data_IF_256546897588
#
_entry.id   IF_256546897588
#
_cell.length_a   1.000
_cell.length_b   1.000
_cell.length_c   1.000
_cell.angle_alpha   90.00
_cell.angle_beta   90.00
_cell.angle_gamma   90.00
#
_symmetry.space_group_name_H-M   'P 1'
#
loop_
_entity.id
_entity.type
_entity.pdbx_description
1 polymer ?
#
# COMPACT_ATOMS: atom_id res chain seq x y z
N UNK A 1 55.96 -22.33 17.25
CA UNK A 1 55.51 -22.72 15.96
C UNK A 1 53.90 -22.59 16.04
N UNK A 2 52.78 -21.60 15.45
CA UNK A 2 51.34 -21.92 15.44
C UNK A 2 51.02 -22.53 14.32
N UNK A 3 49.82 -23.64 14.72
CA UNK A 3 49.81 -24.39 13.44
C UNK A 3 48.63 -23.30 12.97
N UNK A 4 49.15 -23.45 11.83
CA UNK A 4 48.04 -23.13 10.41
C UNK A 4 46.78 -23.19 10.61
N UNK A 5 45.61 -23.90 10.82
CA UNK A 5 44.71 -25.19 10.77
C UNK A 5 43.28 -23.86 10.28
N UNK A 6 43.28 -24.01 9.16
CA UNK A 6 42.12 -23.38 7.99
C UNK A 6 40.53 -23.23 9.02
N UNK A 7 39.88 -22.20 9.70
CA UNK A 7 39.03 -21.98 10.52
C UNK A 7 37.61 -21.97 9.08
N UNK A 8 36.29 -22.52 9.30
CA UNK A 8 35.66 -22.94 8.71
C UNK A 8 34.32 -21.27 9.26
N UNK A 9 34.80 -20.80 7.73
CA UNK A 9 33.93 -19.46 7.97
C UNK A 9 32.32 -19.60 7.82
N UNK A 10 31.49 -19.39 8.85
CA UNK A 10 29.77 -19.78 8.30
C UNK A 10 29.47 -18.17 7.84
N UNK A 11 29.57 -19.13 6.66
CA UNK A 11 28.43 -17.26 5.80
C UNK A 11 27.57 -17.63 5.48
N UNK A 12 26.24 -16.83 6.31
CA UNK A 12 25.33 -16.93 6.32
C UNK A 12 24.51 -16.04 4.91
N UNK A 13 23.95 -16.62 4.23
CA UNK A 13 23.02 -15.71 3.37
C UNK A 13 22.53 -14.37 4.00
N UNK A 14 22.66 -12.88 3.76
CA UNK A 14 22.51 -11.75 3.93
C UNK A 14 21.63 -11.73 3.46
N UNK A 15 19.90 -12.07 3.84
CA UNK A 15 18.73 -11.49 2.80
C UNK A 15 18.76 -10.03 3.18
N UNK A 16 19.26 -8.83 2.37
CA UNK A 16 18.59 -7.65 2.78
C UNK A 16 17.29 -7.90 2.17
N UNK A 17 16.57 -7.35 3.33
CA UNK A 17 15.17 -6.88 3.40
C UNK A 17 15.20 -5.76 2.69
N UNK A 18 14.39 -6.03 1.28
CA UNK A 18 14.33 -4.97 0.35
C UNK A 18 13.05 -3.78 1.10
N UNK A 19 13.22 -2.56 1.18
CA UNK A 19 12.34 -1.45 1.15
C UNK A 19 11.18 -1.82 0.68
N UNK A 20 9.48 -1.56 1.76
CA UNK A 20 8.95 -1.71 0.31
C UNK A 20 8.76 -0.77 -0.27
N UNK A 21 8.59 -0.93 -1.67
CA UNK A 21 8.43 -0.37 -2.82
C UNK A 21 6.63 0.71 -2.67
N UNK A 22 6.62 1.84 -2.88
CA UNK A 22 5.40 2.77 -2.39
C UNK A 22 4.19 1.89 -3.67
N UNK A 23 3.29 1.30 -3.40
CA UNK A 23 2.23 0.88 -4.65
C UNK A 23 1.81 2.39 -4.71
N UNK A 24 2.44 2.91 -6.24
CA UNK A 24 1.87 4.02 -7.28
C UNK A 24 0.56 3.99 -7.14
N UNK A 25 -0.52 4.60 -6.01
CA UNK A 25 -2.12 4.15 -6.41
C UNK A 25 -2.41 5.89 -6.63
N UNK A 26 -3.47 5.83 -7.62
CA UNK A 26 -3.59 6.91 -7.95
C UNK A 26 -4.66 7.37 -7.18
N UNK A 27 -4.43 8.85 -6.94
CA UNK A 27 -5.41 9.92 -5.55
C UNK A 27 -6.19 10.50 -7.15
N UNK A 28 -7.14 10.25 -6.95
CA UNK A 28 -8.94 11.13 -6.84
C UNK A 28 -9.05 12.36 -6.15
N UNK A 29 -8.29 13.70 -6.03
CA UNK A 29 -8.61 14.27 -5.19
C UNK A 29 -10.27 14.91 -5.24
N UNK A 30 -10.89 14.72 -4.92
CA UNK A 30 -12.87 15.30 -4.80
C UNK A 30 -12.33 16.68 -4.30
N UNK A 31 -12.86 17.66 -4.92
CA UNK A 31 -12.77 19.14 -4.37
C UNK A 31 -14.36 19.76 -3.75
N UNK A 32 -14.75 20.43 -2.41
CA UNK A 32 -16.20 20.54 -2.63
C UNK A 32 -16.67 19.36 -1.84
N UNK A 33 -17.61 20.46 -0.94
CA UNK A 33 -18.62 19.28 -0.44
C UNK A 33 -19.96 18.51 -1.05
N UNK A 34 -19.37 18.38 -2.19
CA UNK A 34 -20.49 17.61 -3.13
C UNK A 34 -20.53 15.88 -2.52
N UNK A 35 -19.68 15.15 -1.99
CA UNK A 35 -19.53 14.22 -1.46
C UNK A 35 -20.82 13.97 -0.08
N UNK A 36 -20.70 15.21 0.85
CA UNK A 36 -21.59 15.50 1.83
C UNK A 36 -23.02 15.78 1.03
N UNK A 37 -23.00 16.86 0.33
CA UNK A 37 -24.68 16.94 -0.55
C UNK A 37 -25.52 15.68 -0.96
N UNK A 38 -24.23 14.70 -1.32
CA UNK A 38 -24.42 13.35 -2.18
C UNK A 38 -25.02 12.61 -0.84
N UNK A 39 -25.07 12.78 0.11
CA UNK A 39 -24.94 12.04 1.25
C UNK A 39 -24.07 11.14 2.01
N UNK A 40 -22.74 11.75 1.83
CA UNK A 40 -21.32 11.17 2.18
C UNK A 40 -20.38 11.40 3.30
N UNK A 41 -21.72 11.81 4.78
CA UNK A 41 -21.01 12.48 5.75
C UNK A 41 -19.29 12.56 5.74
N UNK A 42 -18.65 13.09 6.53
CA UNK A 42 -17.35 12.77 6.88
C UNK A 42 -16.72 12.10 8.04
N UNK A 43 -15.90 10.82 7.59
CA UNK A 43 -16.21 9.98 8.14
C UNK A 43 -17.22 8.13 7.95
N UNK A 44 -17.89 8.71 6.92
CA UNK A 44 -18.32 7.57 6.83
C UNK A 44 -17.24 6.59 5.89
N UNK A 45 -17.57 5.39 5.78
CA UNK A 45 -16.95 4.71 4.82
C UNK A 45 -17.68 4.47 3.43
N UNK A 46 -17.13 4.27 2.35
CA UNK A 46 -18.23 4.33 0.73
C UNK A 46 -17.09 2.89 0.05
N UNK A 47 -18.02 2.12 -0.65
CA UNK A 47 -17.46 1.45 -1.64
C UNK A 47 -17.04 2.27 -3.29
N UNK A 48 -16.02 1.85 -3.58
CA UNK A 48 -16.09 2.86 -4.80
C UNK A 48 -15.52 1.51 -5.80
N UNK A 49 -15.82 2.05 -6.75
CA UNK A 49 -15.79 1.13 -7.87
C UNK A 49 -16.17 1.21 -9.48
N UNK A 50 -15.71 0.58 -10.94
CA UNK A 50 -16.05 0.60 -11.92
C UNK A 50 -16.67 0.48 -12.57
N UNK A 51 -17.72 0.80 -13.32
CA UNK A 51 -19.05 0.46 -13.97
C UNK A 51 -19.10 0.89 -15.13
N UNK A 52 -18.66 0.07 -16.29
CA UNK A 52 -18.93 0.57 -17.87
C UNK A 52 -17.79 1.84 -17.89
N UNK A 53 -17.16 1.72 -17.11
CA UNK A 53 -16.07 2.80 -17.93
C UNK A 53 -16.31 4.46 -16.65
N UNK A 54 -17.49 4.26 -15.85
CA UNK A 54 -18.30 5.43 -14.68
C UNK A 54 -17.58 4.69 -13.72
N UNK A 55 -16.68 5.87 -12.66
CA UNK A 55 -16.34 5.52 -11.39
C UNK A 55 -17.67 6.02 -10.52
N UNK A 56 -18.65 4.79 -9.94
CA UNK A 56 -19.05 4.37 -9.19
C UNK A 56 -19.16 4.45 -7.74
N UNK A 57 -19.43 5.33 -6.65
CA UNK A 57 -19.54 5.44 -5.28
C UNK A 57 -20.81 5.19 -4.53
N UNK A 58 -20.68 3.95 -3.24
CA UNK A 58 -22.02 3.88 -2.56
C UNK A 58 -21.95 3.78 -1.56
N UNK A 59 -22.55 4.08 -0.54
CA UNK A 59 -22.46 3.79 0.86
C UNK A 59 -21.95 2.44 0.90
N UNK A 60 -20.78 2.36 2.28
CA UNK A 60 -20.77 1.02 2.35
C UNK A 60 -21.83 0.69 3.73
N UNK A 61 -22.24 -0.80 3.93
CA UNK A 61 -22.96 -1.22 4.38
C UNK A 61 -22.80 -0.93 5.40
#
# INVERSE_FOLDING_TARGET
MPSNAPRRLKVAPHFKRLPPRPAVTSSLRLQGDWLEAAGFPPGSTAVVHIEAGRLVITPAA
#
